data_IF_322727841509
#
_entry.id   IF_322727841509
#
_cell.length_a   1.000
_cell.length_b   1.000
_cell.length_c   1.000
_cell.angle_alpha   90.00
_cell.angle_beta   90.00
_cell.angle_gamma   90.00
#
_symmetry.space_group_name_H-M   'P 1'
#
loop_
_entity.id
_entity.type
_entity.pdbx_description
1 polymer ?
#
# COMPACT_ATOMS: atom_id res chain seq x y z
N UNK A 1 -19.37 10.57 -57.22
CA UNK A 1 -17.76 10.13 -57.46
C UNK A 1 -16.70 11.22 -57.42
N UNK A 2 -16.14 11.00 -56.07
CA UNK A 2 -15.55 10.15 -55.47
C UNK A 2 -15.16 10.80 -53.97
N UNK A 3 -15.45 10.17 -53.15
CA UNK A 3 -15.30 10.09 -51.72
C UNK A 3 -14.19 9.38 -51.59
N UNK A 4 -12.74 10.06 -51.53
CA UNK A 4 -11.84 9.25 -51.50
C UNK A 4 -10.47 10.08 -50.75
N UNK A 5 -10.76 10.61 -50.55
CA UNK A 5 -9.62 12.15 -50.16
C UNK A 5 -9.74 11.81 -48.28
N UNK A 6 -10.81 12.10 -47.72
CA UNK A 6 -11.11 12.31 -46.12
C UNK A 6 -10.69 11.11 -45.30
N UNK A 7 -10.42 9.84 -45.62
CA UNK A 7 -10.29 8.68 -45.12
C UNK A 7 -8.83 8.63 -44.83
N UNK A 8 -7.76 9.11 -45.51
CA UNK A 8 -6.25 9.04 -45.45
C UNK A 8 -6.00 9.83 -44.47
N UNK A 9 -6.34 11.00 -44.05
CA UNK A 9 -6.24 12.17 -42.89
C UNK A 9 -5.94 11.64 -41.60
N UNK A 10 -6.91 11.19 -41.47
CA UNK A 10 -7.23 10.22 -39.73
C UNK A 10 -6.46 8.95 -39.10
N UNK A 11 -5.53 8.69 -39.94
CA UNK A 11 -4.62 7.73 -39.36
C UNK A 11 -3.36 7.96 -39.10
N UNK A 12 -3.06 9.34 -39.46
CA UNK A 12 -1.80 9.49 -39.54
C UNK A 12 -1.70 10.10 -37.78
N UNK A 13 -2.55 10.23 -37.42
CA UNK A 13 -2.77 11.26 -35.69
C UNK A 13 -2.24 10.29 -34.83
N UNK A 14 -2.13 9.02 -34.98
CA UNK A 14 -2.03 7.96 -33.50
C UNK A 14 -1.04 6.99 -33.43
N UNK A 15 0.36 8.02 -33.71
CA UNK A 15 1.49 7.17 -33.11
C UNK A 15 2.01 8.68 -31.87
N UNK A 16 1.19 7.96 -30.88
CA UNK A 16 1.68 8.63 -29.61
C UNK A 16 2.91 8.17 -28.71
N UNK A 17 4.17 9.01 -29.27
CA UNK A 17 5.05 8.58 -28.64
C UNK A 17 4.82 8.14 -27.27
N UNK A 18 4.63 7.02 -26.75
CA UNK A 18 5.16 6.96 -25.23
C UNK A 18 6.51 7.39 -24.78
N UNK A 19 6.50 8.56 -23.91
CA UNK A 19 7.45 8.99 -23.59
C UNK A 19 7.60 8.38 -22.11
N UNK A 20 8.83 7.55 -21.87
CA UNK A 20 8.80 7.07 -20.44
C UNK A 20 8.85 7.97 -19.45
N UNK A 21 7.96 8.18 -18.81
CA UNK A 21 8.38 9.66 -17.72
C UNK A 21 9.27 8.78 -16.86
N UNK A 22 9.73 9.91 -16.09
CA UNK A 22 10.32 9.95 -15.00
C UNK A 22 10.19 8.44 -14.07
N UNK A 23 10.64 7.63 -13.95
CA UNK A 23 10.17 6.49 -12.98
C UNK A 23 10.81 7.36 -11.47
N UNK A 24 9.83 7.21 -10.76
CA UNK A 24 9.65 8.11 -9.09
C UNK A 24 10.49 7.21 -8.54
N UNK A 25 11.52 7.46 -8.24
CA UNK A 25 12.59 7.49 -7.34
C UNK A 25 11.96 6.77 -5.88
N UNK A 26 12.55 5.59 -6.25
CA UNK A 26 12.05 5.00 -5.22
C UNK A 26 11.78 6.00 -3.31
N UNK A 27 11.02 5.89 -2.87
CA UNK A 27 10.82 6.49 -1.68
C UNK A 27 12.32 5.80 -0.33
N UNK A 28 12.78 7.21 0.27
CA UNK A 28 13.75 5.94 1.36
C UNK A 28 13.29 5.12 2.04
N UNK A 29 13.60 3.85 2.19
CA UNK A 29 13.51 2.82 2.69
C UNK A 29 13.47 3.22 4.21
N UNK A 30 12.32 3.70 5.03
CA UNK A 30 12.01 3.65 6.38
C UNK A 30 12.26 1.96 6.69
N UNK A 31 13.15 2.04 7.70
CA UNK A 31 13.55 0.69 8.12
C UNK A 31 12.16 0.67 9.19
N UNK A 32 11.18 -0.19 8.94
CA UNK A 32 10.35 -0.64 9.36
C UNK A 32 10.07 -2.10 10.58
N UNK A 33 10.39 -1.72 12.34
CA UNK A 33 10.27 -2.38 12.87
C UNK A 33 8.97 -3.26 13.71
N UNK A 34 8.70 -4.16 13.98
CA UNK A 34 7.84 -4.84 14.33
C UNK A 34 8.15 -4.83 15.82
N UNK A 35 6.95 -4.68 16.69
CA UNK A 35 6.88 -4.17 17.94
C UNK A 35 5.17 -4.79 18.10
N UNK A 36 5.40 -5.32 19.77
CA UNK A 36 3.70 -5.83 19.84
C UNK A 36 2.54 -4.80 20.14
N UNK A 37 1.76 -4.95 19.69
CA UNK A 37 0.69 -3.85 19.54
C UNK A 37 -0.07 -3.95 20.90
N UNK A 38 0.93 -3.21 21.55
CA UNK A 38 0.01 -2.77 23.43
C UNK A 38 -1.56 -2.66 23.42
N UNK A 39 -1.69 -1.56 22.58
CA UNK A 39 -2.97 -1.27 22.57
C UNK A 39 -4.36 -2.09 22.52
N UNK A 40 -3.55 -2.98 21.56
CA UNK A 40 -4.26 -4.27 20.75
C UNK A 40 -5.06 -5.41 22.26
N UNK A 41 -3.56 -5.71 22.62
CA UNK A 41 -3.28 -6.78 23.96
C UNK A 41 -3.93 -6.16 25.03
N UNK A 42 -3.97 -4.56 25.55
CA UNK A 42 -4.70 -4.12 26.52
C UNK A 42 -6.24 -4.35 26.77
N UNK A 43 -6.56 -4.01 25.46
CA UNK A 43 -8.17 -3.90 24.75
C UNK A 43 -8.65 -5.65 25.38
N UNK A 44 -7.58 -6.24 24.59
CA UNK A 44 -8.26 -7.86 24.60
C UNK A 44 -7.93 -8.32 25.77
N UNK A 45 -6.84 -8.05 27.19
CA UNK A 45 -6.75 -8.45 27.79
C UNK A 45 -7.99 -7.83 29.41
N UNK A 46 -7.90 -6.79 28.76
CA UNK A 46 -9.45 -5.57 29.60
C UNK A 46 -10.79 -6.76 29.40
N UNK A 47 -10.97 -6.82 27.96
CA UNK A 47 -12.14 -7.90 28.16
C UNK A 47 -12.68 -9.61 28.41
N UNK A 48 -11.39 -9.86 28.42
CA UNK A 48 -10.98 -11.25 29.49
C UNK A 48 -11.28 -11.17 30.70
N UNK A 49 -10.63 -10.40 31.40
CA UNK A 49 -10.89 -9.95 32.96
C UNK A 49 -12.18 -9.73 33.36
N UNK A 50 -12.52 -8.91 32.72
CA UNK A 50 -14.50 -8.81 32.83
C UNK A 50 -15.20 -9.88 32.56
N UNK A 51 -14.42 -11.07 31.84
CA UNK A 51 -15.44 -12.23 31.47
C UNK A 51 -15.04 -13.31 32.84
N UNK A 52 -13.76 -13.19 33.65
CA UNK A 52 -13.35 -14.23 34.00
C UNK A 52 -12.30 -14.89 33.92
N UNK A 53 -11.93 -14.84 32.43
CA UNK A 53 -11.07 -15.19 31.64
C UNK A 53 -9.48 -14.56 32.18
N UNK A 54 -8.29 -15.82 31.82
CA UNK A 54 -7.01 -15.42 32.14
C UNK A 54 -6.37 -15.70 30.45
N UNK A 55 -5.57 -14.38 29.91
CA UNK A 55 -4.82 -14.88 28.78
C UNK A 55 -3.48 -14.74 28.99
N UNK A 56 -3.17 -15.95 28.43
CA UNK A 56 -1.49 -16.32 27.88
C UNK A 56 -0.95 -16.27 26.23
N UNK A 57 -0.08 -15.22 26.33
CA UNK A 57 0.17 -14.82 25.00
C UNK A 57 1.52 -15.69 24.27
N UNK A 58 1.45 -17.01 23.57
CA UNK A 58 2.25 -17.45 23.01
C UNK A 58 2.91 -16.66 22.09
N UNK A 59 1.92 -15.93 21.41
CA UNK A 59 2.88 -15.11 20.31
C UNK A 59 1.67 -14.18 20.21
N UNK A 60 2.10 -13.06 20.97
CA UNK A 60 1.40 -11.39 20.84
C UNK A 60 1.01 -10.97 19.60
N UNK A 61 -0.14 -10.01 19.08
CA UNK A 61 -0.07 -9.29 17.84
C UNK A 61 1.07 -8.55 17.74
N UNK A 62 1.99 -8.60 16.83
CA UNK A 62 3.02 -7.63 16.34
C UNK A 62 2.15 -6.38 15.45
N UNK A 63 2.49 -5.05 15.51
CA UNK A 63 2.04 -4.18 14.83
C UNK A 63 3.90 -3.47 13.85
N UNK A 64 3.90 -3.01 12.93
CA UNK A 64 5.35 -2.56 12.05
C UNK A 64 4.86 -0.78 12.74
N UNK A 65 6.29 -0.49 12.56
CA UNK A 65 6.32 0.88 13.11
C UNK A 65 7.57 1.24 12.25
N UNK A 66 7.68 2.57 12.02
CA UNK A 66 8.86 3.33 11.36
C UNK A 66 10.05 3.34 12.53
N UNK A 67 11.30 2.82 12.16
CA UNK A 67 12.51 3.21 13.07
C UNK A 67 12.88 4.47 13.10
N UNK A 68 12.42 4.91 14.28
CA UNK A 68 13.31 6.52 14.68
C UNK A 68 14.59 6.48 14.35
N UNK A 69 15.83 6.73 13.79
CA UNK A 69 16.88 7.25 13.71
C UNK A 69 17.25 7.90 14.75
#
# INVERSE_FOLDING_TARGET
>A
MKPSLLIVFSVLLATGCAQPGPRPSSPPSVAMVAVTDEAYVNRVERLARLRGVDIYWVNPPLKLVAKAN
#
